data_IF_679783937426
#
_entry.id   IF_679783937426
#
_cell.length_a   1.000
_cell.length_b   1.000
_cell.length_c   1.000
_cell.angle_alpha   90.00
_cell.angle_beta   90.00
_cell.angle_gamma   90.00
#
_symmetry.space_group_name_H-M   'P 1'
#
loop_
_entity.id
_entity.type
_entity.pdbx_description
1 polymer ?
#
# COMPACT_ATOMS: atom_id res chain seq x y z
N UNK A 1 19.72 23.03 -16.08
CA UNK A 1 19.33 21.70 -14.82
C UNK A 1 20.89 21.29 -14.12
N UNK A 2 20.56 21.82 -12.82
CA UNK A 2 21.96 21.80 -12.15
C UNK A 2 22.51 20.40 -12.28
N UNK A 3 23.86 20.11 -12.25
CA UNK A 3 24.47 18.35 -12.03
C UNK A 3 24.09 17.50 -10.83
N UNK A 4 24.11 18.30 -9.82
CA UNK A 4 23.59 17.66 -8.66
C UNK A 4 22.34 17.01 -8.55
N UNK A 5 21.66 18.41 -9.00
CA UNK A 5 19.71 17.46 -9.53
C UNK A 5 19.58 16.73 -10.26
N UNK A 6 20.21 16.63 -11.38
CA UNK A 6 20.36 15.62 -12.43
C UNK A 6 20.44 14.14 -11.94
N UNK A 7 21.70 14.48 -11.23
CA UNK A 7 22.11 13.14 -10.31
C UNK A 7 21.01 12.58 -9.50
N UNK A 8 20.53 13.57 -8.35
CA UNK A 8 19.70 13.14 -7.50
C UNK A 8 18.11 12.41 -7.78
N UNK A 9 17.71 13.09 -8.86
CA UNK A 9 16.94 12.07 -9.66
C UNK A 9 16.58 11.34 -10.20
N UNK A 10 18.61 10.98 -10.91
CA UNK A 10 18.61 9.82 -11.87
C UNK A 10 18.33 8.27 -10.38
N UNK A 11 19.20 8.74 -9.20
CA UNK A 11 18.80 8.00 -7.70
C UNK A 11 17.44 8.03 -7.19
N UNK A 12 16.57 8.96 -7.39
CA UNK A 12 15.31 8.67 -6.94
C UNK A 12 14.39 8.31 -7.83
N UNK A 13 14.71 8.08 -9.43
CA UNK A 13 14.22 7.16 -10.16
C UNK A 13 14.38 5.94 -10.02
N UNK A 14 15.86 5.12 -9.43
CA UNK A 14 16.14 3.99 -9.57
C UNK A 14 15.58 3.67 -7.98
N UNK A 15 16.11 4.31 -7.00
CA UNK A 15 15.08 4.11 -5.67
C UNK A 15 13.51 3.54 -5.65
N UNK A 16 12.64 4.50 -6.73
CA UNK A 16 11.05 4.11 -6.77
C UNK A 16 11.31 2.40 -7.72
N UNK A 17 12.23 2.81 -8.54
CA UNK A 17 11.96 1.14 -9.88
C UNK A 17 12.19 0.36 -8.88
N UNK A 18 13.37 0.19 -8.03
CA UNK A 18 13.72 -0.71 -6.76
C UNK A 18 11.93 -0.88 -6.05
N UNK A 19 12.05 -0.28 -5.22
CA UNK A 19 10.32 -0.39 -4.44
C UNK A 19 9.47 -0.86 -4.87
N UNK A 20 8.96 -0.74 -6.56
CA UNK A 20 7.83 -1.19 -6.72
C UNK A 20 8.31 -2.51 -7.42
N UNK A 21 9.64 -2.90 -7.63
CA UNK A 21 9.87 -4.11 -7.47
C UNK A 21 9.54 -5.25 -6.78
N UNK A 22 9.93 -4.44 -5.81
CA UNK A 22 9.83 -5.41 -4.37
C UNK A 22 8.51 -5.46 -3.69
N UNK A 23 7.88 -4.35 -3.72
CA UNK A 23 6.47 -4.27 -3.38
C UNK A 23 5.93 -5.38 -4.16
N UNK A 24 5.97 -5.61 -5.55
CA UNK A 24 5.24 -6.62 -6.59
C UNK A 24 5.80 -8.02 -5.92
N UNK A 25 7.11 -8.26 -5.86
CA UNK A 25 7.35 -9.43 -4.63
C UNK A 25 6.82 -9.92 -3.30
N UNK A 26 6.78 -8.41 -2.70
CA UNK A 26 6.10 -9.01 -1.19
C UNK A 26 4.90 -8.79 -1.47
N UNK A 27 3.17 -8.67 -2.12
CA UNK A 27 2.29 -8.67 -2.83
C UNK A 27 2.22 -10.21 -2.91
N UNK A 28 2.76 -10.77 -4.12
CA UNK A 28 3.01 -11.97 -4.81
C UNK A 28 3.39 -12.97 -3.28
N UNK A 29 4.29 -12.87 -2.80
CA UNK A 29 4.89 -13.69 -1.88
C UNK A 29 3.99 -13.88 -0.77
N UNK A 30 3.53 -12.96 -0.42
CA UNK A 30 2.47 -12.83 0.94
C UNK A 30 0.87 -13.08 0.31
N UNK A 31 0.32 -13.28 -0.65
CA UNK A 31 -1.05 -13.48 -1.33
C UNK A 31 -0.72 -15.28 -0.97
N UNK A 32 -0.05 -15.58 -1.71
CA UNK A 32 0.22 -17.41 -1.56
C UNK A 32 0.45 -17.96 -0.21
N UNK A 33 1.80 -17.41 0.65
CA UNK A 33 1.55 -17.48 1.69
C UNK A 33 0.51 -17.23 2.38
N UNK A 34 -0.83 -16.39 2.89
CA UNK A 34 -1.71 -15.78 3.76
C UNK A 34 -2.67 -16.95 2.86
N UNK A 35 -3.06 -17.66 1.78
CA UNK A 35 -4.27 -18.10 1.11
C UNK A 35 -3.52 -19.30 1.79
N UNK A 36 -2.48 -19.99 1.38
CA UNK A 36 -1.95 -21.29 2.08
C UNK A 36 -2.62 -21.20 3.89
N UNK A 37 -1.81 -20.32 4.69
CA UNK A 37 -2.00 -20.11 6.41
C UNK A 37 -3.23 -19.97 6.72
N UNK A 38 -4.25 -19.82 5.64
CA UNK A 38 -5.84 -18.94 5.57
C UNK A 38 -5.26 -17.92 6.38
N UNK A 39 -4.36 -17.03 6.24
CA UNK A 39 -4.23 -15.73 7.34
C UNK A 39 -5.14 -14.83 6.73
N UNK A 40 -5.45 -14.25 7.87
CA UNK A 40 -6.22 -12.71 7.62
C UNK A 40 -5.44 -11.60 7.21
N UNK A 41 -4.78 -11.60 8.43
CA UNK A 41 -3.38 -10.25 8.31
C UNK A 41 -2.96 -10.77 7.08
N UNK A 42 -2.25 -11.72 6.69
CA UNK A 42 -1.50 -11.74 5.98
C UNK A 42 -1.52 -11.25 4.50
N UNK A 43 -3.18 -11.86 3.89
CA UNK A 43 -3.50 -11.48 2.54
C UNK A 43 -4.42 -9.77 2.74
N UNK A 44 -4.84 -9.57 4.36
CA UNK A 44 -4.94 -7.95 4.09
C UNK A 44 -3.91 -6.98 3.88
N UNK A 45 -2.47 -7.53 4.05
CA UNK A 45 -1.73 -6.65 4.13
C UNK A 45 -1.03 -7.02 3.11
N UNK A 46 -0.87 -7.70 2.18
CA UNK A 46 -0.59 -8.30 0.92
C UNK A 46 -1.76 -7.43 0.07
N UNK A 47 -3.06 -7.39 0.16
CA UNK A 47 -3.74 -6.22 -0.33
C UNK A 47 -3.55 -5.15 -0.73
N UNK A 48 -3.53 -4.29 0.72
CA UNK A 48 -2.72 -2.81 0.96
C UNK A 48 -2.21 -2.63 -0.06
N UNK A 49 -0.76 -3.54 0.20
CA UNK A 49 0.11 -3.09 -0.45
C UNK A 49 0.10 -3.24 -2.37
N UNK A 50 -0.75 -3.89 -2.92
CA UNK A 50 -1.54 -4.14 -4.47
C UNK A 50 -2.15 -2.87 -4.07
N UNK A 51 -2.91 -2.04 -3.36
CA UNK A 51 -3.44 -0.61 -3.91
C UNK A 51 -2.11 0.32 -3.99
N UNK A 52 -1.28 -0.01 -3.46
CA UNK A 52 -0.11 1.26 -3.23
C UNK A 52 0.41 1.42 -4.60
N UNK A 53 0.65 -0.33 -5.76
CA UNK A 53 0.91 -0.53 -7.24
C UNK A 53 0.30 0.25 -7.59
N UNK A 54 -1.21 -0.02 -7.53
CA UNK A 54 -2.38 0.50 -8.36
C UNK A 54 -2.44 1.98 -8.79
N UNK A 55 -1.71 2.62 -6.99
CA UNK A 55 -2.19 4.07 -7.09
C UNK A 55 -0.79 4.35 -7.81
N UNK A 56 0.28 4.19 -7.26
CA UNK A 56 1.42 4.59 -8.13
C UNK A 56 0.80 4.42 -9.85
N UNK A 57 0.68 3.52 -10.11
CA UNK A 57 0.52 3.49 -11.80
C UNK A 57 -0.55 4.03 -12.11
N UNK A 58 -1.82 4.14 -11.43
CA UNK A 58 -2.67 5.34 -12.09
C UNK A 58 -2.32 6.80 -11.65
N UNK A 59 -1.63 7.26 -10.81
CA UNK A 59 -1.00 8.42 -10.62
C UNK A 59 0.14 8.86 -11.45
N UNK A 60 0.97 7.49 -12.13
CA UNK A 60 1.95 7.87 -12.85
C UNK A 60 1.14 7.88 -14.84
N UNK A 61 -0.12 7.15 -14.88
CA UNK A 61 -0.69 7.58 -16.26
C UNK A 61 -1.48 8.92 -16.32
N UNK A 62 -2.16 9.72 -15.16
CA UNK A 62 -2.23 10.81 -15.15
C UNK A 62 -0.82 11.87 -15.48
N UNK A 63 0.00 11.55 -14.82
CA UNK A 63 1.80 12.78 -14.88
C UNK A 63 1.95 12.38 -16.07
N UNK A 64 1.94 11.26 -17.19
CA UNK A 64 2.27 11.15 -18.20
C UNK A 64 1.55 12.03 -19.42
N UNK A 65 0.10 11.72 -18.89
CA UNK A 65 -0.42 12.82 -19.60
C UNK A 65 -0.20 14.13 -19.83
N UNK A 66 -0.27 15.13 -18.16
CA UNK A 66 0.09 16.23 -17.96
C UNK A 66 1.57 17.07 -18.65
N UNK A 67 2.38 15.39 -18.48
CA UNK A 67 4.02 15.85 -19.37
C UNK A 67 3.87 15.86 -21.12
N UNK A 68 2.32 15.05 -21.64
CA UNK A 68 2.23 15.26 -23.20
C UNK A 68 1.18 16.61 -23.38
N UNK A 69 1.50 17.46 -22.43
CA UNK A 69 0.58 18.97 -22.84
C UNK A 69 -1.05 18.97 -22.89
N UNK A 70 -1.46 17.47 -22.64
CA UNK A 70 -2.94 17.37 -23.02
C UNK A 70 -4.03 18.02 -22.17
N UNK A 71 -4.78 18.90 -22.87
CA UNK A 71 -5.95 19.51 -22.05
C UNK A 71 -6.38 19.39 -20.25
N UNK A 72 -6.49 20.47 -20.24
CA UNK A 72 -6.35 20.78 -19.09
C UNK A 72 -7.65 19.93 -18.08
N UNK A 73 -9.03 19.84 -19.13
CA UNK A 73 -10.01 18.98 -18.68
C UNK A 73 -9.90 17.81 -19.39
N UNK A 74 -8.55 17.09 -19.80
CA UNK A 74 -8.58 15.75 -19.94
C UNK A 74 -7.76 15.13 -18.40
N UNK A 75 -6.63 15.94 -18.37
CA UNK A 75 -5.62 16.06 -17.05
C UNK A 75 -6.93 15.82 -15.92
N UNK A 76 -7.87 16.67 -15.39
CA UNK A 76 -8.93 16.77 -14.26
C UNK A 76 -9.50 15.53 -14.30
N UNK A 77 -10.30 14.93 -15.57
CA UNK A 77 -10.92 13.53 -15.92
C UNK A 77 -9.66 12.10 -15.48
N UNK A 78 -8.72 12.63 -16.35
CA UNK A 78 -7.79 11.91 -15.36
C UNK A 78 -7.34 11.31 -13.99
N UNK A 79 -7.56 12.85 -13.15
CA UNK A 79 -7.28 12.95 -11.63
C UNK A 79 -8.56 12.46 -11.08
N UNK A 80 -9.70 12.44 -11.60
CA UNK A 80 -10.86 11.67 -11.23
C UNK A 80 -11.23 10.78 -11.49
N UNK A 81 -11.00 9.88 -12.35
CA UNK A 81 -11.00 8.20 -12.31
C UNK A 81 -10.24 8.01 -11.52
N UNK A 82 -8.46 8.03 -11.68
CA UNK A 82 -7.32 7.84 -10.84
C UNK A 82 -7.93 7.57 -9.30
N UNK A 83 -8.76 9.07 -8.88
CA UNK A 83 -9.42 8.81 -7.48
C UNK A 83 -10.14 7.78 -7.20
N UNK A 84 -11.50 7.54 -7.88
CA UNK A 84 -12.18 7.00 -7.88
C UNK A 84 -11.59 5.23 -7.51
N UNK A 85 -11.08 5.15 -8.94
CA UNK A 85 -9.96 3.98 -8.58
C UNK A 85 -9.21 3.40 -7.34
N UNK A 86 -8.96 4.31 -6.63
CA UNK A 86 -8.31 4.13 -5.58
C UNK A 86 -9.02 4.14 -4.47
N UNK A 87 -10.39 4.66 -3.98
CA UNK A 87 -11.61 4.84 -3.56
C UNK A 87 -11.85 3.31 -3.52
N UNK A 88 -12.46 2.78 -4.37
CA UNK A 88 -12.85 1.28 -4.92
C UNK A 88 -12.41 0.79 -4.52
N UNK A 89 -11.35 0.31 -4.81
CA UNK A 89 -9.90 -0.04 -4.22
C UNK A 89 -10.12 -0.48 -3.13
N UNK A 90 -9.60 0.41 -2.28
CA UNK A 90 -9.83 0.56 -0.43
C UNK A 90 -10.91 -0.28 0.08
N UNK A 91 -12.13 0.50 -0.68
CA UNK A 91 -13.50 -0.12 -0.27
C UNK A 91 -13.77 -1.65 -0.05
N UNK A 92 -13.41 -2.41 -1.74
CA UNK A 92 -13.44 -3.79 -1.59
C UNK A 92 -12.43 -4.33 -0.47
N UNK A 93 -11.17 -3.66 -0.16
CA UNK A 93 -10.41 -4.19 0.90
C UNK A 93 -11.00 -4.32 1.96
N UNK A 94 -11.50 -3.02 2.42
CA UNK A 94 -11.83 -2.90 3.70
C UNK A 94 -13.20 -4.42 4.01
N UNK A 95 -13.97 -4.25 3.03
CA UNK A 95 -15.23 -5.08 2.58
C UNK A 95 -14.66 -6.86 2.80
N UNK A 96 -13.56 -7.14 2.40
CA UNK A 96 -12.96 -8.10 1.79
C UNK A 96 -12.46 -8.58 3.48
N UNK A 97 -11.80 -8.22 3.61
CA UNK A 97 -10.78 -7.86 4.63
C UNK A 97 -11.92 -8.72 6.20
N UNK A 98 -13.02 -7.19 6.32
CA UNK A 98 -13.95 -7.55 7.75
C UNK A 98 -14.71 -8.48 7.30
N UNK A 99 -14.99 -9.13 6.58
CA UNK A 99 -16.23 -10.12 6.17
C UNK A 99 -14.96 -11.22 6.04
N UNK A 100 -13.94 -11.95 5.78
CA UNK A 100 -13.42 -12.44 5.96
C UNK A 100 -12.87 -13.02 7.86
N UNK A 101 -12.30 -11.52 7.88
CA UNK A 101 -11.74 -12.02 9.54
C UNK A 101 -13.22 -12.12 10.84
N UNK A 102 -14.14 -11.05 10.22
CA UNK A 102 -15.34 -11.61 11.43
C UNK A 102 -15.69 -13.10 10.96
N UNK A 103 -15.85 -13.57 9.71
CA UNK A 103 -16.36 -14.78 9.66
C UNK A 103 -15.71 -15.94 10.38
N UNK A 104 -14.12 -15.73 10.04
CA UNK A 104 -13.13 -16.55 11.19
C UNK A 104 -13.33 -16.08 12.26
N UNK A 105 -13.52 -15.32 12.84
CA UNK A 105 -13.96 -14.98 14.50
C UNK A 105 -15.09 -15.49 15.12
N UNK A 106 -16.31 -15.25 14.06
CA UNK A 106 -17.15 -16.44 14.55
C UNK A 106 -17.13 -18.03 14.13
N UNK A 107 -16.19 -18.62 13.60
CA UNK A 107 -15.86 -19.92 13.46
C UNK A 107 -15.22 -20.42 14.11
N UNK A 108 -14.50 -19.20 14.77
CA UNK A 108 -13.00 -19.96 15.69
C UNK A 108 -12.04 -20.48 14.47
N UNK A 109 -11.94 -19.94 13.32
CA UNK A 109 -11.30 -20.37 12.73
C UNK A 109 -9.48 -20.02 13.14
N UNK A 110 -8.47 -20.91 12.67
CA UNK A 110 -6.98 -19.85 13.17
C UNK A 110 -6.03 -19.91 11.86
N UNK A 111 -5.37 -19.42 11.77
CA UNK A 111 -4.24 -19.45 10.79
C UNK A 111 -3.24 -20.35 10.71
N UNK A 112 -2.63 -21.06 9.95
CA UNK A 112 -1.83 -22.29 10.42
C UNK A 112 -0.29 -21.05 10.17
N UNK A 113 0.77 -21.86 10.93
CA UNK A 113 2.22 -21.23 10.46
C UNK A 113 2.66 -21.11 9.09
N UNK A 114 3.07 -20.33 8.85
CA UNK A 114 3.90 -19.36 8.03
C UNK A 114 4.80 -19.17 7.52
N UNK A 115 6.02 -20.25 7.20
CA UNK A 115 7.56 -19.95 7.47
C UNK A 115 7.67 -18.60 6.30
N UNK A 116 7.05 -19.02 4.92
CA UNK A 116 6.92 -18.00 4.05
C UNK A 116 6.68 -16.30 4.50
N UNK A 117 5.14 -16.53 5.16
CA UNK A 117 4.82 -15.34 5.47
C UNK A 117 5.98 -14.69 6.64
N UNK A 118 6.41 -15.32 7.52
CA UNK A 118 7.16 -14.81 8.40
C UNK A 118 8.78 -14.37 7.84
N UNK A 119 9.04 -15.19 6.78
CA UNK A 119 10.34 -14.57 5.95
C UNK A 119 10.12 -13.05 5.16
N UNK A 120 8.89 -12.99 4.31
CA UNK A 120 8.63 -11.56 3.79
C UNK A 120 8.60 -10.51 4.50
N UNK A 121 7.43 -11.09 5.94
CA UNK A 121 7.30 -9.77 6.85
C UNK A 121 8.70 -9.38 7.50
N UNK A 122 9.22 -9.93 7.90
CA UNK A 122 11.00 -9.94 8.45
C UNK A 122 11.92 -9.09 7.64
N UNK A 123 11.43 -9.41 6.69
CA UNK A 123 12.45 -8.92 5.11
C UNK A 123 11.90 -7.52 5.01
N UNK A 124 10.91 -7.67 4.84
CA UNK A 124 9.93 -5.80 4.98
C UNK A 124 10.33 -4.88 6.25
N UNK A 125 9.90 -5.59 7.44
CA UNK A 125 10.49 -4.64 8.19
C UNK A 125 12.16 -4.17 8.36
N UNK A 126 13.02 -5.16 7.44
CA UNK A 126 14.29 -4.88 7.45
C UNK A 126 14.32 -3.76 6.34
N UNK A 127 13.67 -4.32 5.10
CA UNK A 127 14.03 -3.65 3.87
C UNK A 127 13.12 -1.77 3.60
N UNK A 128 11.85 -1.72 4.70
CA UNK A 128 11.27 -0.74 4.32
C UNK A 128 11.45 0.82 4.87
N UNK A 129 12.22 0.34 5.86
CA UNK A 129 13.43 1.61 7.02
C UNK A 129 14.40 2.24 6.02
N UNK A 130 15.14 1.41 4.93
CA UNK A 130 16.09 1.94 3.81
C UNK A 130 14.90 2.65 2.86
N UNK A 131 14.23 1.93 2.38
CA UNK A 131 13.33 3.16 1.31
C UNK A 131 12.90 3.97 1.95
N UNK A 132 12.08 4.25 2.99
CA UNK A 132 11.77 5.36 4.22
C UNK A 132 12.48 6.15 3.81
N UNK A 133 14.05 5.47 4.01
CA UNK A 133 14.74 6.62 4.55
C UNK A 133 15.52 7.56 3.70
N UNK A 134 15.27 7.11 2.06
CA UNK A 134 15.99 6.82 0.89
C UNK A 134 15.03 8.31 0.34
N UNK A 135 13.47 7.88 0.24
CA UNK A 135 12.56 8.25 -0.35
C UNK A 135 12.56 9.84 0.40
N UNK A 136 12.76 9.87 1.83
CA UNK A 136 12.81 11.23 2.94
C UNK A 136 13.48 12.06 2.41
N UNK A 137 14.95 11.33 2.19
CA UNK A 137 16.32 12.18 1.32
C UNK A 137 16.04 12.72 0.43
N UNK A 138 15.57 12.07 -0.62
CA UNK A 138 15.42 12.74 -1.97
C UNK A 138 14.16 13.29 -1.85
N UNK A 139 13.38 13.19 -1.57
CA UNK A 139 11.87 14.22 -1.22
C UNK A 139 12.54 15.18 -1.12
N UNK A 140 13.04 15.47 0.10
CA UNK A 140 13.36 16.99 0.62
C UNK A 140 14.52 17.31 -0.23
N UNK A 141 15.33 17.14 -1.02
CA UNK A 141 16.37 17.39 -1.89
C UNK A 141 15.97 17.79 -3.33
N UNK A 142 14.84 17.18 -3.27
CA UNK A 142 14.58 17.45 -4.99
C UNK A 142 13.03 18.33 -5.06
N UNK A 143 12.59 18.82 -3.56
CA UNK A 143 11.63 19.28 -3.28
C UNK A 143 9.88 18.42 -3.65
N UNK A 144 9.70 17.25 -3.59
CA UNK A 144 9.06 16.05 -4.19
C UNK A 144 7.81 16.22 -3.26
N UNK A 145 6.54 16.24 -2.99
CA UNK A 145 6.08 16.02 -2.36
C UNK A 145 5.61 14.74 -2.97
N UNK A 146 5.68 14.26 -3.62
CA UNK A 146 5.27 12.92 -4.08
C UNK A 146 5.63 11.91 -4.28
N UNK A 147 6.95 12.01 -3.46
CA UNK A 147 8.61 11.23 -2.69
C UNK A 147 8.25 11.08 -1.20
N UNK A 148 7.96 12.44 -0.83
CA UNK A 148 7.50 12.35 0.51
C UNK A 148 5.88 11.80 0.98
N UNK A 149 5.18 11.39 0.20
CA UNK A 149 3.95 10.59 -0.06
C UNK A 149 4.00 9.52 0.26
N UNK A 150 5.18 8.97 -0.80
CA UNK A 150 5.46 7.51 -0.95
C UNK A 150 6.20 7.00 -0.17
N UNK A 151 6.97 7.97 0.29
CA UNK A 151 7.67 7.08 2.18
C UNK A 151 6.72 7.02 3.16
N UNK A 152 5.57 7.74 3.26
CA UNK A 152 4.25 7.90 4.02
C UNK A 152 3.84 6.66 3.90
N UNK A 153 3.41 6.25 2.35
CA UNK A 153 2.73 4.91 2.70
C UNK A 153 3.81 3.84 2.75
N UNK A 154 5.02 3.60 2.34
CA UNK A 154 6.16 2.89 2.73
C UNK A 154 5.73 2.60 4.32
N UNK A 155 5.83 3.34 5.10
CA UNK A 155 6.03 3.92 6.79
C UNK A 155 4.77 3.16 7.16
N UNK A 156 3.45 3.30 6.29
CA UNK A 156 2.38 2.72 7.20
C UNK A 156 2.23 1.05 6.83
N UNK A 157 3.14 0.51 5.56
CA UNK A 157 2.90 -0.94 5.48
C UNK A 157 4.03 -1.26 6.52
N UNK A 158 5.03 -0.90 6.67
CA UNK A 158 5.92 -0.99 7.40
C UNK A 158 4.86 -1.08 9.07
N UNK A 159 4.50 -0.26 9.26
CA UNK A 159 3.34 -0.66 10.49
C UNK A 159 2.31 -1.73 10.49
N UNK A 160 1.76 -1.94 9.48
CA UNK A 160 0.98 -2.96 9.09
C UNK A 160 1.62 -4.02 9.76
N UNK A 161 2.80 -4.12 8.81
CA UNK A 161 3.95 -5.60 8.45
C UNK A 161 4.10 -6.19 10.66
N UNK A 162 4.21 -4.89 10.91
CA UNK A 162 4.72 -5.19 12.80
C UNK A 162 3.26 -5.65 13.64
N UNK A 163 2.04 -5.36 12.87
CA UNK A 163 0.66 -5.68 13.18
C UNK A 163 0.49 -7.44 12.69
N UNK A 164 0.75 -7.22 11.53
CA UNK A 164 0.19 -8.46 11.14
C UNK A 164 1.47 -9.88 11.65
N UNK A 165 2.45 -9.63 11.71
CA UNK A 165 3.67 -10.55 12.56
C UNK A 165 3.14 -10.47 13.90
N UNK A 166 2.99 -9.58 14.55
CA UNK A 166 2.97 -9.81 16.02
C UNK A 166 1.58 -11.12 15.82
N UNK A 167 0.35 -10.61 15.00
CA UNK A 167 -0.81 -11.73 15.10
C UNK A 167 -0.62 -13.46 14.55
N UNK A 168 0.31 -13.44 13.88
CA UNK A 168 1.01 -14.15 13.58
C UNK A 168 1.81 -15.55 14.30
N UNK A 169 3.00 -14.22 15.06
CA UNK A 169 3.68 -15.14 15.93
C UNK A 169 2.53 -15.07 17.18
N UNK A 170 1.80 -14.32 17.73
CA UNK A 170 0.52 -14.89 18.78
C UNK A 170 0.32 -16.13 18.23
N UNK A 171 -0.14 -16.34 17.22
CA UNK A 171 -1.21 -17.51 17.25
C UNK A 171 -0.23 -18.76 17.31
N UNK A 172 1.49 -18.61 16.90
CA UNK A 172 1.69 -19.81 16.64
C UNK A 172 2.48 -19.73 18.29
N UNK A 173 2.56 -18.87 19.40
CA UNK A 173 3.41 -19.29 20.38
C UNK A 173 2.21 -19.49 21.38
N UNK A 174 1.38 -18.79 21.51
CA UNK A 174 -0.15 -18.54 22.70
C UNK A 174 -0.75 -19.21 21.93
N UNK A 175 -1.29 -19.68 21.03
CA UNK A 175 -2.61 -20.58 20.30
C UNK A 175 -4.00 -19.73 20.21
N UNK A 176 -3.81 -18.29 20.01
CA UNK A 176 -4.81 -17.57 20.01
C UNK A 176 -5.31 -17.34 18.62
N UNK A 177 -6.20 -18.53 18.59
CA UNK A 177 -6.36 -18.15 17.47
C UNK A 177 -7.38 -16.97 16.77
N UNK A 178 -8.25 -15.95 17.68
CA UNK A 178 -8.00 -14.89 17.08
C UNK A 178 -7.71 -13.29 16.59
N UNK A 179 -5.80 -13.93 17.05
CA UNK A 179 -4.88 -13.16 17.12
C UNK A 179 -5.00 -12.28 15.57
N UNK A 180 -4.75 -13.58 14.53
CA UNK A 180 -4.51 -12.95 13.21
C UNK A 180 -5.82 -12.34 12.29
N UNK A 181 -6.76 -12.65 12.84
CA UNK A 181 -8.39 -12.28 11.93
C UNK A 181 -8.44 -10.05 13.04
N UNK A 182 -7.73 -10.47 14.34
CA UNK A 182 -7.97 -9.17 14.52
C UNK A 182 -6.93 -7.99 14.18
N UNK A 183 -5.35 -8.90 13.71
CA UNK A 183 -4.12 -8.34 13.28
C UNK A 183 -4.83 -7.59 12.07
N UNK A 184 -5.41 -8.55 10.98
CA UNK A 184 -5.94 -7.98 9.75
C UNK A 184 -7.28 -6.84 9.99
N UNK A 185 -7.98 -6.57 10.58
CA UNK A 185 -8.89 -5.83 11.21
C UNK A 185 -8.32 -4.16 11.41
N UNK A 186 -7.14 -4.30 12.36
CA UNK A 186 -6.64 -3.63 12.41
C UNK A 186 -5.93 -2.30 11.00
N UNK A 187 -6.10 -3.22 10.02
CA UNK A 187 -5.60 -2.39 8.74
C UNK A 187 -6.62 -1.36 8.18
N UNK A 188 -8.34 -2.54 8.56
CA UNK A 188 -9.35 -1.51 8.11
C UNK A 188 -9.75 -0.17 8.35
N UNK A 189 -9.39 0.20 9.80
CA UNK A 189 -9.52 1.83 9.83
C UNK A 189 -8.88 2.51 8.92
N UNK A 190 -7.42 2.44 8.75
CA UNK A 190 -6.58 3.02 7.79
C UNK A 190 -6.95 2.92 6.31
N UNK A 191 -7.24 1.77 6.22
CA UNK A 191 -7.59 1.80 4.39
C UNK A 191 -8.76 2.68 4.08
N UNK A 192 -10.08 2.40 4.75
CA UNK A 192 -11.21 3.10 4.90
C UNK A 192 -11.41 4.72 5.04
N UNK A 193 -10.15 5.05 5.66
CA UNK A 193 -9.69 6.90 5.49
C UNK A 193 -9.09 7.05 4.39
N UNK A 194 -8.15 6.05 4.06
CA UNK A 194 -7.71 6.52 2.85
C UNK A 194 -8.22 6.34 1.28
N UNK A 195 -9.74 5.08 1.99
CA UNK A 195 -10.75 5.54 0.47
C UNK A 195 -11.62 6.38 0.60
N UNK A 196 -11.73 6.88 2.14
CA UNK A 196 -12.65 7.84 1.71
C UNK A 196 -12.43 9.47 1.48
N UNK A 197 -11.20 9.51 2.13
CA UNK A 197 -10.58 10.63 1.06
C UNK A 197 -10.50 10.59 0.02
N UNK A 198 -10.06 9.55 -0.63
CA UNK A 198 -9.93 9.90 -2.19
C UNK A 198 -11.43 9.85 -3.06
N UNK A 199 -12.29 9.13 -2.37
CA UNK A 199 -13.44 9.52 -2.76
C UNK A 199 -13.70 10.84 -2.98
N UNK A 200 -13.47 11.65 -1.32
CA UNK A 200 -14.33 13.11 -1.80
C UNK A 200 -13.24 14.01 -2.22
N UNK A 201 -11.93 13.70 -2.79
CA UNK A 201 -11.19 14.33 -3.70
C UNK A 201 -11.84 14.15 -4.79
N UNK A 202 -12.18 12.72 -4.94
CA UNK A 202 -12.54 12.65 -6.88
C UNK A 202 -13.84 13.68 -6.80
N UNK A 203 -14.57 13.63 -5.88
CA UNK A 203 -15.84 14.31 -6.07
C UNK A 203 -15.95 15.63 -6.13
N UNK A 204 -15.02 16.61 -5.62
CA UNK A 204 -14.62 17.73 -5.51
C UNK A 204 -14.08 17.91 -6.61
N UNK A 205 -13.46 17.35 -7.13
CA UNK A 205 -12.86 17.49 -9.16
C UNK A 205 -14.18 17.89 -10.02
N UNK A 206 -13.91 19.17 -10.60
CA UNK A 206 -14.83 20.02 -11.45
C UNK A 206 -14.23 19.88 -12.98
N UNK A 207 -14.79 19.19 -13.49
CA UNK A 207 -14.20 18.56 -15.14
C UNK A 207 -14.52 19.57 -16.22
N UNK A 208 -15.55 20.94 -15.28
CA UNK A 208 -16.10 22.15 -16.96
C UNK A 208 -15.65 23.59 -16.27
N UNK A 209 -14.08 23.83 -15.58
CA UNK A 209 -13.95 25.10 -15.56
C UNK A 209 -13.50 25.28 -16.46
N UNK A 210 -13.95 26.80 -17.44
CA UNK A 210 -13.65 27.14 -18.49
C UNK A 210 -12.56 27.66 -18.74
#
# INVERSE_FOLDING_TARGET
MEPTRKSDLKKARTLQILNVIYDAIEVIVALIAGIIANSSALIGWALDSTIEVLSATTLGWRLHGELKGIDIKQVNRRKKITLYVIAVSFTLVCIFISYDSVTKLLSQQTSSWSTMGLIILVTSLLINPIFIHFKRKYGRKLDSPALLADAKDTFICLYQTIVVLAGLLLVNWFGWWWADPVAALLIVPYAAKEGWEAYTKARDISIDEK
#
